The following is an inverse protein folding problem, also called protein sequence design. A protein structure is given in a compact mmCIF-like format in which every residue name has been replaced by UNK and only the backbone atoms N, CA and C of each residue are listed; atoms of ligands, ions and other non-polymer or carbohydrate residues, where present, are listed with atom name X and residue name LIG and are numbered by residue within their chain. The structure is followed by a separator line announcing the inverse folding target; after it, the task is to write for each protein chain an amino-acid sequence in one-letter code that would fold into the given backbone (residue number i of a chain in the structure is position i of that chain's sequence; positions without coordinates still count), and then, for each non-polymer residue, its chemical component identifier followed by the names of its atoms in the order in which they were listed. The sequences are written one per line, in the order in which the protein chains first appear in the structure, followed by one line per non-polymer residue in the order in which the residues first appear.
data_IF_220426674580
#
_entry.id   IF_220426674580
#
_cell.length_a   1.000
_cell.length_b   1.000
_cell.length_c   1.000
_cell.angle_alpha   90.00
_cell.angle_beta   90.00
_cell.angle_gamma   90.00
#
_symmetry.space_group_name_H-M   'P 1'
#
loop_
_entity.id
_entity.type
_entity.pdbx_description
1 polymer ?
#
# COMPACT_ATOMS: atom_id res chain seq x y z
N UNK A 1 27.55 8.50 3.84
CA UNK A 1 26.10 8.68 4.81
C UNK A 1 25.20 8.67 3.43
N UNK A 2 24.93 7.43 2.82
CA UNK A 2 23.83 7.39 2.08
C UNK A 2 22.45 8.02 1.98
N UNK A 3 22.21 9.12 0.95
CA UNK A 3 20.64 9.44 0.69
C UNK A 3 19.69 9.74 1.39
N UNK A 4 19.83 10.79 1.73
CA UNK A 4 18.95 11.78 2.80
C UNK A 4 18.25 12.52 1.51
N UNK A 5 17.45 11.49 0.15
CA UNK A 5 17.00 12.48 -0.91
C UNK A 5 15.44 11.84 -0.75
N UNK A 6 14.57 12.91 -1.12
CA UNK A 6 13.06 12.25 -1.12
C UNK A 6 12.17 12.31 0.52
N UNK A 7 12.33 12.88 1.27
CA UNK A 7 11.02 13.74 2.34
C UNK A 7 10.93 14.69 1.65
N UNK A 8 9.37 14.25 1.37
CA UNK A 8 8.37 15.14 0.83
C UNK A 8 7.72 15.63 -0.49
N UNK A 9 7.07 13.88 -1.26
CA UNK A 9 6.36 13.77 -1.64
C UNK A 9 5.60 12.23 -2.38
N UNK A 10 5.88 11.07 -1.45
CA UNK A 10 5.01 10.15 -1.55
C UNK A 10 3.64 10.52 -1.39
N UNK A 11 2.97 10.28 -2.22
CA UNK A 11 1.32 10.67 -1.89
C UNK A 11 0.52 9.66 -1.01
N UNK A 12 0.48 10.18 0.06
CA UNK A 12 -0.21 9.46 1.01
C UNK A 12 -1.64 8.85 0.85
N UNK A 13 -1.90 7.73 0.58
CA UNK A 13 -3.19 7.15 0.58
C UNK A 13 -3.80 6.66 1.78
N UNK A 14 -4.46 8.08 2.17
CA UNK A 14 -5.00 8.39 3.09
C UNK A 14 -6.65 7.87 2.89
N UNK A 15 -6.89 7.66 1.63
CA UNK A 15 -8.15 7.22 1.69
C UNK A 15 -8.55 5.59 1.14
N UNK A 16 -9.55 5.19 2.00
CA UNK A 16 -9.57 3.92 1.40
C UNK A 16 -9.60 3.36 0.16
N UNK A 17 -10.61 4.03 -0.83
CA UNK A 17 -10.77 3.65 -2.01
C UNK A 17 -9.36 3.50 -2.80
N UNK A 18 -8.14 4.91 -2.50
CA UNK A 18 -7.18 4.61 -3.58
C UNK A 18 -6.17 3.79 -2.86
N UNK A 19 -6.25 3.22 -1.66
CA UNK A 19 -5.80 2.33 -0.80
C UNK A 19 -6.46 0.76 -1.59
N UNK A 20 -7.73 0.65 -1.89
CA UNK A 20 -7.91 -0.94 -2.56
C UNK A 20 -7.72 -0.68 -3.76
N UNK A 21 -7.54 0.70 -4.44
CA UNK A 21 -7.20 1.11 -5.87
C UNK A 21 -5.91 0.57 -6.24
N UNK A 22 -4.47 1.03 -4.97
CA UNK A 22 -3.46 0.54 -5.44
C UNK A 22 -3.11 -1.22 -5.16
N UNK A 23 -3.89 -1.71 -3.94
CA UNK A 23 -4.03 -3.21 -3.99
C UNK A 23 -4.43 -4.16 -4.70
N UNK A 24 -5.64 -3.51 -5.74
CA UNK A 24 -5.84 -4.05 -6.86
C UNK A 24 -5.16 -4.41 -8.06
N UNK A 25 -4.26 -2.82 -8.11
CA UNK A 25 -3.38 -2.80 -9.47
C UNK A 25 -2.65 -3.89 -9.28
N UNK A 26 -1.92 -3.73 -8.23
CA UNK A 26 -0.54 -4.42 -7.88
C UNK A 26 -0.98 -6.02 -7.36
N UNK A 27 -2.02 -6.73 -7.23
CA UNK A 27 -2.38 -7.83 -7.17
C UNK A 27 -2.46 -8.43 -8.62
N UNK A 28 -3.42 -7.56 -9.57
CA UNK A 28 -3.25 -7.40 -10.82
C UNK A 28 -1.83 -7.88 -11.79
N UNK A 29 -1.25 -7.28 -10.73
CA UNK A 29 0.52 -7.35 -11.30
C UNK A 29 0.83 -9.02 -10.93
N UNK A 30 0.55 -9.26 -10.03
CA UNK A 30 1.03 -10.97 -9.43
C UNK A 30 1.72 -10.88 -8.11
N UNK A 31 1.60 -9.56 -7.62
CA UNK A 31 1.98 -9.69 -5.64
C UNK A 31 1.23 -10.22 -5.24
N UNK A 32 2.20 -11.03 -3.96
CA UNK A 32 1.77 -11.63 -3.11
C UNK A 32 0.79 -10.53 -1.75
N UNK A 33 -0.06 -10.80 -0.90
CA UNK A 33 -0.17 -10.05 0.20
C UNK A 33 1.23 -9.82 0.91
N UNK A 34 1.53 -10.27 1.14
CA UNK A 34 3.37 -10.38 1.68
C UNK A 34 4.11 -9.23 0.76
N UNK A 35 4.36 -8.97 -0.32
CA UNK A 35 4.76 -8.05 -1.51
C UNK A 35 4.52 -7.40 -1.61
N UNK A 36 2.79 -7.33 -1.59
CA UNK A 36 1.78 -6.20 -1.53
C UNK A 36 2.28 -4.96 -0.59
N UNK A 37 2.57 -5.10 0.42
CA UNK A 37 2.50 -4.64 1.51
C UNK A 37 3.70 -3.91 1.47
N UNK A 38 4.88 -4.64 0.97
CA UNK A 38 6.36 -4.04 0.91
C UNK A 38 6.55 -3.48 -0.04
N UNK A 39 5.66 -3.21 -1.39
CA UNK A 39 5.64 -2.49 -2.36
C UNK A 39 5.19 -1.28 -2.28
N UNK A 40 3.86 -1.28 -1.64
CA UNK A 40 2.92 0.20 -1.56
C UNK A 40 3.79 0.98 -0.48
N UNK A 41 4.43 0.19 0.51
CA UNK A 41 4.76 1.00 1.81
C UNK A 41 6.14 1.64 0.90
N UNK A 42 6.72 1.32 0.05
CA UNK A 42 7.91 1.37 -0.84
C UNK A 42 8.05 3.18 -1.30
N UNK A 43 6.12 2.27 -2.53
CA UNK A 43 5.71 3.79 -3.50
C UNK A 43 5.16 4.80 -2.44
N UNK A 44 4.06 4.25 -1.58
CA UNK A 44 3.19 5.52 -0.88
C UNK A 44 3.25 5.58 0.28
N UNK A 45 2.95 6.64 0.95
CA UNK A 45 2.60 6.18 2.61
C UNK A 45 1.41 5.68 2.52
N UNK A 46 0.89 4.08 3.25
CA UNK A 46 -0.13 4.02 3.16
C UNK A 46 -0.27 3.90 4.88
N UNK A 47 -1.13 4.18 5.50
CA UNK A 47 -2.17 3.84 6.55
C UNK A 47 -2.05 1.95 7.06
N UNK A 48 -0.89 1.59 7.85
CA UNK A 48 -1.38 0.37 7.53
C UNK A 48 -2.49 -0.51 8.76
N UNK A 49 -3.44 0.42 9.59
CA UNK A 49 -4.54 -0.42 10.23
C UNK A 49 -5.82 -0.18 8.81
N UNK A 50 -5.88 1.14 8.08
CA UNK A 50 -6.47 0.97 7.40
C UNK A 50 -6.34 -0.40 6.55
N UNK A 51 -4.92 -0.09 5.65
CA UNK A 51 -4.77 -1.03 4.93
C UNK A 51 -4.84 -2.73 5.56
N UNK A 52 -4.83 -3.20 6.71
CA UNK A 52 -4.99 -4.20 7.60
C UNK A 52 -6.53 -4.55 7.35
N UNK A 53 -7.14 -3.83 7.88
CA UNK A 53 -8.69 -3.39 7.89
C UNK A 53 -9.37 -4.01 6.01
N UNK A 54 -8.94 -3.21 5.08
CA UNK A 54 -8.80 -4.14 3.96
C UNK A 54 -8.62 -5.48 3.51
N UNK A 55 -7.67 -5.67 4.33
CA UNK A 55 -6.84 -6.56 3.39
C UNK A 55 -7.59 -8.07 4.33
N UNK A 56 -8.15 -7.87 5.52
CA UNK A 56 -8.70 -8.72 6.25
C UNK A 56 -10.07 -8.91 5.77
N UNK A 57 -11.27 -7.76 5.94
CA UNK A 57 -12.20 -7.66 4.93
C UNK A 57 -12.30 -8.50 3.50
N UNK A 58 -11.13 -8.27 2.66
CA UNK A 58 -11.27 -9.51 1.39
C UNK A 58 -10.43 -10.17 1.91
N UNK A 59 -10.41 -10.74 2.82
CA UNK A 59 -9.66 -12.28 3.11
C UNK A 59 -11.31 -12.96 3.27
N UNK A 60 -12.22 -12.08 4.08
CA UNK A 60 -12.84 -12.64 4.90
C UNK A 60 -14.33 -12.35 3.48
N UNK A 61 -14.31 -12.28 2.80
CA UNK A 61 -15.20 -12.14 1.66
C UNK A 61 -15.41 -13.56 0.36
#
# INVERSE_FOLDING_TARGET
MEHFVEDNSKRRLTDRIEIITAINILREQGYDNDDLIREITRIFYVDLDTYNEIVVEAAAA
#
